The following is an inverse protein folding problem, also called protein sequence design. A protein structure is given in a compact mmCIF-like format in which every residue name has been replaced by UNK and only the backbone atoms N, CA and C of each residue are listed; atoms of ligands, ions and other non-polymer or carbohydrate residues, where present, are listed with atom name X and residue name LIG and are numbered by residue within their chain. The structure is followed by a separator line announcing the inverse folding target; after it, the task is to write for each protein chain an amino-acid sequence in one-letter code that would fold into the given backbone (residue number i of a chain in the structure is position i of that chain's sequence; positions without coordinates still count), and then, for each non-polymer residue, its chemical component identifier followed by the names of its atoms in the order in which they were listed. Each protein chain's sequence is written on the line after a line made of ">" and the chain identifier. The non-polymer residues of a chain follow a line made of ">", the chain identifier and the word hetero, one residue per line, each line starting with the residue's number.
data_IF_660324023586
#
_entry.id   IF_660324023586
#
_cell.length_a   1.000
_cell.length_b   1.000
_cell.length_c   1.000
_cell.angle_alpha   90.00
_cell.angle_beta   90.00
_cell.angle_gamma   90.00
#
_symmetry.space_group_name_H-M   'P 1'
#
loop_
_entity.id
_entity.type
_entity.pdbx_description
1 polymer ?
#
# COMPACT_ATOMS: atom_id res chain seq x y z
N UNK A 1 -31.06 -12.75 -8.56
CA UNK A 1 -30.58 -11.72 -7.84
C UNK A 1 -30.62 -12.31 -6.35
N UNK A 2 -29.38 -12.43 -5.70
CA UNK A 2 -28.95 -13.23 -4.79
C UNK A 2 -29.04 -12.11 -3.32
N UNK A 3 -30.31 -11.98 -2.22
CA UNK A 3 -30.24 -10.72 -1.21
C UNK A 3 -28.92 -11.39 -0.36
N UNK A 4 -28.49 -10.61 0.24
CA UNK A 4 -27.78 -10.75 1.19
C UNK A 4 -28.51 -11.86 2.54
N UNK A 5 -27.93 -12.91 3.30
CA UNK A 5 -29.01 -13.45 4.32
C UNK A 5 -29.27 -12.52 5.72
N UNK A 6 -30.27 -12.60 6.31
CA UNK A 6 -30.66 -11.81 7.25
C UNK A 6 -30.12 -11.54 8.65
N UNK A 7 -28.71 -12.44 8.64
CA UNK A 7 -27.34 -12.67 9.60
C UNK A 7 -26.64 -11.25 9.22
N UNK A 8 -26.30 -11.19 8.05
CA UNK A 8 -25.55 -10.52 7.18
C UNK A 8 -25.91 -8.55 7.26
N UNK A 9 -27.64 -8.70 7.06
CA UNK A 9 -28.15 -7.32 7.11
C UNK A 9 -28.18 -6.86 9.03
N UNK A 10 -28.37 -7.91 9.30
CA UNK A 10 -28.59 -7.24 10.55
C UNK A 10 -27.09 -6.74 11.29
N UNK A 11 -25.94 -7.91 11.09
CA UNK A 11 -24.76 -7.07 11.25
C UNK A 11 -24.37 -6.10 10.88
N UNK A 12 -24.55 -6.16 9.65
CA UNK A 12 -24.42 -5.06 8.74
C UNK A 12 -24.79 -3.54 9.60
N UNK A 13 -26.39 -3.60 9.96
CA UNK A 13 -27.13 -2.56 10.41
C UNK A 13 -26.37 -2.12 12.24
N UNK A 14 -25.85 -3.54 12.81
CA UNK A 14 -25.11 -3.02 14.31
C UNK A 14 -23.54 -2.37 13.85
N UNK A 15 -23.02 -2.29 12.63
CA UNK A 15 -21.77 -2.18 12.07
C UNK A 15 -22.06 -0.68 12.04
N UNK A 16 -22.89 -0.16 11.67
CA UNK A 16 -23.20 1.14 11.04
C UNK A 16 -23.49 1.94 11.99
N UNK A 17 -24.26 1.37 12.86
CA UNK A 17 -24.58 2.24 14.12
C UNK A 17 -23.60 2.44 14.95
N UNK A 18 -22.70 1.51 15.29
CA UNK A 18 -21.78 1.45 16.67
C UNK A 18 -20.22 1.50 15.92
N UNK A 19 -20.14 1.61 14.24
CA UNK A 19 -18.83 1.49 14.17
C UNK A 19 -17.85 2.82 13.70
N UNK A 20 -18.60 3.72 14.34
CA UNK A 20 -17.87 5.24 13.95
C UNK A 20 -16.65 5.74 15.01
N UNK A 21 -16.62 5.11 16.49
CA UNK A 21 -15.30 5.32 16.77
C UNK A 21 -14.30 4.68 16.60
N UNK A 22 -14.31 3.23 16.23
CA UNK A 22 -13.50 2.28 15.59
C UNK A 22 -13.26 3.01 14.08
N UNK A 23 -13.74 3.15 13.15
CA UNK A 23 -13.28 3.64 12.52
C UNK A 23 -12.57 4.63 12.42
N UNK A 24 -12.79 6.01 13.49
CA UNK A 24 -11.52 7.34 13.60
C UNK A 24 -10.72 6.78 14.21
N UNK A 25 -10.93 5.57 14.92
CA UNK A 25 -9.40 4.77 15.77
C UNK A 25 -8.44 4.41 14.41
N UNK A 26 -9.07 3.87 13.54
CA UNK A 26 -8.26 2.93 12.37
C UNK A 26 -7.50 4.33 11.14
N UNK A 27 -8.66 5.03 11.25
CA UNK A 27 -8.58 6.18 10.57
C UNK A 27 -7.28 6.82 11.13
N UNK A 28 -7.06 7.31 12.28
CA UNK A 28 -5.98 7.78 12.71
C UNK A 28 -4.55 7.36 12.84
N UNK A 29 -4.44 5.72 13.45
CA UNK A 29 -3.71 4.72 13.01
C UNK A 29 -3.62 4.54 11.60
N UNK A 30 -3.77 4.64 10.47
CA UNK A 30 -3.47 4.81 9.08
C UNK A 30 -2.79 5.96 8.54
N UNK A 31 -3.13 6.90 9.28
CA UNK A 31 -2.46 8.33 9.14
C UNK A 31 -1.09 8.25 9.91
N UNK A 32 -0.92 7.83 10.87
CA UNK A 32 0.60 7.62 11.37
C UNK A 32 1.42 6.74 10.50
N UNK A 33 0.84 5.43 10.21
CA UNK A 33 1.96 4.88 9.45
C UNK A 33 1.80 5.62 7.83
N UNK A 34 1.13 6.32 7.15
CA UNK A 34 1.28 7.06 6.32
C UNK A 34 2.49 8.12 6.20
N UNK A 35 2.25 8.90 7.61
CA UNK A 35 3.31 9.74 7.97
C UNK A 35 4.57 9.46 8.13
N UNK A 36 4.69 8.24 8.70
CA UNK A 36 5.56 7.44 9.04
C UNK A 36 6.38 6.58 7.18
N UNK A 37 5.35 6.31 6.78
CA UNK A 37 6.16 5.47 5.80
C UNK A 37 6.50 6.79 4.27
N UNK A 38 5.85 8.15 4.42
CA UNK A 38 6.25 9.26 3.76
C UNK A 38 7.78 9.67 4.06
N UNK A 39 7.70 9.74 5.56
CA UNK A 39 9.07 9.88 6.07
C UNK A 39 10.45 9.25 5.34
N UNK A 40 10.28 7.98 5.76
CA UNK A 40 11.04 6.64 5.19
C UNK A 40 11.38 6.83 3.98
N UNK A 41 10.40 6.90 2.95
CA UNK A 41 10.85 7.26 1.79
C UNK A 41 11.50 8.25 1.17
N UNK A 42 11.06 9.55 1.84
CA UNK A 42 12.02 10.30 1.36
C UNK A 42 13.65 10.23 2.09
N UNK A 43 13.82 9.73 2.90
CA UNK A 43 15.01 8.79 3.12
C UNK A 43 15.90 8.31 2.61
N UNK A 44 14.99 7.54 1.80
CA UNK A 44 15.32 6.04 1.47
C UNK A 44 15.53 6.70 -0.21
N UNK A 45 15.28 7.69 -0.36
CA UNK A 45 14.88 8.80 -2.12
C UNK A 45 14.06 7.46 -2.96
N UNK A 46 12.85 7.45 -2.11
CA UNK A 46 11.92 6.67 -3.11
C UNK A 46 11.08 7.75 -3.38
N UNK A 47 10.75 7.76 -4.79
CA UNK A 47 9.72 8.91 -5.09
C UNK A 47 8.19 8.42 -4.79
N UNK A 48 7.33 8.86 -4.26
CA UNK A 48 5.89 8.43 -4.22
C UNK A 48 5.04 9.38 -5.39
N UNK A 49 5.61 10.38 -6.01
CA UNK A 49 5.06 11.39 -7.11
C UNK A 49 4.04 12.22 -6.76
N UNK A 50 3.17 11.86 -5.80
CA UNK A 50 2.32 12.73 -4.77
C UNK A 50 2.24 11.99 -3.33
N UNK A 51 1.68 12.69 -2.24
CA UNK A 51 1.39 12.53 -0.99
C UNK A 51 -0.12 12.15 -1.15
N UNK A 52 -0.29 10.98 -0.83
CA UNK A 52 -1.61 10.45 -0.52
C UNK A 52 -2.15 10.77 0.79
N UNK A 53 -3.41 11.32 0.44
CA UNK A 53 -4.36 11.83 1.77
C UNK A 53 -5.18 10.81 2.32
N UNK A 54 -5.57 9.65 1.47
CA UNK A 54 -6.76 8.59 1.54
C UNK A 54 -6.37 7.10 1.32
N UNK A 55 -6.64 6.20 1.36
CA UNK A 55 -6.14 4.29 1.51
C UNK A 55 -5.35 4.47 2.36
N UNK A 56 -4.64 3.22 2.09
CA UNK A 56 -3.40 2.96 2.87
C UNK A 56 -2.87 2.28 1.91
N UNK A 57 -2.10 2.80 0.75
CA UNK A 57 -1.25 2.77 0.12
C UNK A 57 -0.27 3.62 -0.56
N UNK A 58 0.88 3.83 -1.23
CA UNK A 58 1.34 4.71 -2.31
C UNK A 58 1.83 3.80 -3.37
N UNK A 59 1.42 5.00 -4.30
CA UNK A 59 2.69 4.38 -5.70
C UNK A 59 3.51 5.05 -5.42
N UNK A 60 4.54 4.35 -5.70
CA UNK A 60 6.29 4.09 -6.04
C UNK A 60 6.52 4.33 -7.34
N UNK A 61 6.94 5.20 -7.97
CA UNK A 61 7.62 5.84 -8.92
C UNK A 61 8.62 4.61 -9.04
N UNK A 62 9.30 4.06 -10.10
CA UNK A 62 10.76 3.11 -10.23
C UNK A 62 11.90 3.93 -11.39
N UNK A 63 12.77 4.01 -10.87
CA UNK A 63 13.80 4.66 -12.06
C UNK A 63 13.60 4.17 -13.13
N UNK A 64 13.73 2.81 -13.65
CA UNK A 64 14.25 2.36 -15.05
C UNK A 64 12.18 2.03 -15.78
N UNK A 65 12.21 3.28 -16.06
CA UNK A 65 10.65 3.15 -17.09
C UNK A 65 10.51 2.46 -18.40
N UNK A 66 11.75 1.47 -18.73
CA UNK A 66 11.76 0.58 -19.48
C UNK A 66 11.20 -0.10 -19.09
N UNK A 67 11.24 -1.12 -18.10
CA UNK A 67 10.90 -2.10 -17.17
C UNK A 67 9.76 -2.11 -16.90
N UNK A 68 8.91 -3.39 -17.16
CA UNK A 68 7.77 -4.28 -16.85
C UNK A 68 7.25 -3.92 -15.12
N UNK A 69 6.57 -3.17 -14.70
CA UNK A 69 6.19 -3.16 -13.57
C UNK A 69 5.71 -4.52 -13.17
N UNK A 70 5.62 -5.18 -13.67
CA UNK A 70 5.26 -6.92 -13.45
C UNK A 70 6.83 -7.78 -13.32
N UNK A 71 7.36 -7.63 -14.06
CA UNK A 71 8.79 -8.17 -13.78
C UNK A 71 9.28 -7.73 -12.71
N UNK A 72 9.51 -6.06 -12.87
CA UNK A 72 10.14 -5.69 -11.31
C UNK A 72 9.16 -6.02 -10.20
N UNK A 73 8.09 -5.97 -10.03
CA UNK A 73 7.55 -6.73 -8.57
C UNK A 73 7.81 -7.96 -8.67
N UNK A 74 8.20 -8.85 -9.40
CA UNK A 74 8.36 -10.39 -8.82
C UNK A 74 9.34 -10.41 -9.11
N UNK A 75 10.82 -10.03 -9.43
CA UNK A 75 12.02 -9.86 -8.99
C UNK A 75 12.46 -9.43 -7.11
N UNK A 76 11.72 -7.88 -7.44
CA UNK A 76 11.52 -7.94 -5.49
C UNK A 76 10.81 -8.68 -5.10
N UNK A 77 10.50 -9.17 -5.35
CA UNK A 77 9.40 -10.26 -4.37
C UNK A 77 10.69 -11.01 -4.29
N UNK A 78 11.15 -12.15 -5.08
CA UNK A 78 12.38 -13.37 -5.43
C UNK A 78 13.52 -12.73 -4.08
N UNK A 79 13.87 -11.12 -4.72
CA UNK A 79 15.40 -10.99 -3.51
C UNK A 79 15.29 -10.64 -2.35
N UNK A 80 13.83 -10.09 -2.35
CA UNK A 80 13.96 -9.34 -0.80
C UNK A 80 12.77 -9.74 -0.07
N UNK A 81 12.14 -10.64 -0.77
CA UNK A 81 10.56 -11.31 0.47
C UNK A 81 9.55 -10.41 0.55
N UNK A 82 9.60 -8.99 -0.39
CA UNK A 82 8.61 -8.07 -0.42
C UNK A 82 7.73 -7.73 -1.30
N UNK A 83 6.66 -8.35 -1.06
CA UNK A 83 5.39 -8.21 -2.18
C UNK A 83 4.77 -6.64 -2.29
N UNK A 84 5.10 -6.06 -3.65
CA UNK A 84 4.52 -4.92 -4.01
C UNK A 84 3.32 -5.37 -5.32
N UNK A 85 2.44 -4.39 -5.30
CA UNK A 85 1.19 -4.77 -6.54
C UNK A 85 2.29 -4.13 -7.84
N UNK A 86 2.10 -4.70 -9.26
CA UNK A 86 2.63 -3.66 -10.53
C UNK A 86 1.30 -3.20 -10.44
N UNK A 87 1.82 -1.97 -10.68
CA UNK A 87 1.45 -0.37 -11.01
C UNK A 87 0.20 -0.84 -12.72
N UNK A 88 0.83 -2.07 -13.58
CA UNK A 88 -0.17 -2.63 -14.75
C UNK A 88 -1.35 -3.13 -14.34
N UNK A 89 -1.60 -3.36 -13.13
CA UNK A 89 -3.11 -4.51 -12.15
C UNK A 89 -3.81 -2.67 -12.07
N UNK A 90 -3.11 -2.11 -12.43
CA UNK A 90 -4.26 -0.41 -12.17
C UNK A 90 -4.68 0.09 -13.67
N UNK A 91 -4.77 -0.36 -14.71
CA UNK A 91 -4.81 -0.06 -15.69
C UNK A 91 -3.58 0.79 -16.44
N UNK A 92 -3.42 1.08 -17.98
CA UNK A 92 -2.38 1.60 -18.88
C UNK A 92 -1.57 2.71 -17.73
N UNK A 93 -2.07 3.64 -17.30
CA UNK A 93 -1.36 4.54 -16.38
C UNK A 93 -0.93 4.32 -15.59
N UNK A 94 -0.88 3.30 -14.97
CA UNK A 94 -0.09 2.44 -13.40
C UNK A 94 1.18 2.07 -14.17
N UNK A 95 1.25 1.89 -15.44
CA UNK A 95 2.94 1.32 -15.94
C UNK A 95 3.81 2.48 -15.03
N UNK A 96 4.72 2.10 -15.02
CA UNK A 96 5.99 2.49 -14.69
C UNK A 96 6.07 2.94 -12.59
N UNK A 97 5.01 2.20 -12.47
CA UNK A 97 5.11 2.60 -10.76
C UNK A 97 4.80 1.32 -10.29
N UNK A 98 5.03 0.74 -8.80
CA UNK A 98 4.65 0.35 -8.00
C UNK A 98 3.78 0.19 -6.69
N UNK A 99 2.20 -0.10 -6.25
CA UNK A 99 1.78 -0.19 -5.16
C UNK A 99 2.22 -0.94 -3.91
N UNK A 100 2.86 0.30 -2.77
CA UNK A 100 3.05 -0.23 -1.61
C UNK A 100 2.01 0.06 -0.46
N UNK A 101 1.56 -1.07 0.09
CA UNK A 101 0.54 -0.96 0.63
C UNK A 101 1.36 -0.64 2.18
N UNK A 102 0.56 0.28 3.09
CA UNK A 102 1.01 0.79 4.42
C UNK A 102 -0.26 -0.11 5.41
N UNK A 103 -0.94 -1.01 5.06
CA UNK A 103 -1.46 -1.46 6.38
C UNK A 103 -1.00 -2.99 6.83
N UNK A 104 0.31 -2.71 7.21
CA UNK A 104 1.27 -3.35 8.29
C UNK A 104 1.97 -1.91 10.15
N UNK A 105 2.66 -3.44 10.20
CA UNK A 105 3.06 -2.23 11.42
C UNK A 105 4.58 -1.34 10.86
N UNK A 106 4.54 -0.42 11.98
CA UNK A 106 5.86 0.04 11.34
C UNK A 106 6.96 -0.03 11.28
N UNK A 107 7.40 -1.07 11.84
CA UNK A 107 8.78 -2.00 11.99
C UNK A 107 8.53 -3.26 10.55
N UNK A 108 7.84 -3.65 10.42
CA UNK A 108 7.52 -4.65 9.11
C UNK A 108 7.43 -3.96 7.44
N UNK A 109 7.04 -2.11 7.77
CA UNK A 109 7.41 -1.45 6.95
C UNK A 109 8.51 -0.85 6.52
N UNK A 110 9.19 -0.63 7.78
CA UNK A 110 10.88 -0.31 8.14
C UNK A 110 11.74 -1.05 7.38
N UNK A 111 11.46 -2.58 7.83
CA UNK A 111 12.16 -3.83 7.49
C UNK A 111 11.87 -3.81 5.87
N UNK A 112 10.72 -3.82 5.17
CA UNK A 112 10.64 -3.66 3.92
C UNK A 112 11.11 -3.06 2.89
N UNK A 113 11.02 -1.48 3.38
CA UNK A 113 12.11 -0.65 2.75
C UNK A 113 13.48 -0.91 2.47
N UNK A 114 13.66 -0.87 3.64
CA UNK A 114 15.38 -1.39 4.25
C UNK A 114 15.67 -2.18 2.93
N UNK A 115 15.11 -3.55 2.84
CA UNK A 115 15.34 -4.71 1.97
C UNK A 115 15.48 -4.66 0.77
N UNK A 116 14.32 -3.47 -0.05
CA UNK A 116 14.11 -3.54 -1.50
C UNK A 116 15.36 -1.99 -1.65
N UNK A 117 15.71 -1.19 -0.37
CA UNK A 117 16.90 -0.23 -1.01
C UNK A 117 18.09 -0.79 -1.23
N UNK A 118 18.34 -1.84 0.27
CA UNK A 118 19.52 -2.78 -0.58
C UNK A 118 19.78 -3.41 -1.94
N UNK A 119 18.32 -3.84 -2.20
CA UNK A 119 18.38 -4.71 -3.44
C UNK A 119 19.03 -3.81 -4.32
N UNK A 120 18.96 -2.52 -4.54
CA UNK A 120 19.01 -1.77 -5.75
C UNK A 120 18.02 -1.54 -6.80
N UNK A 121 16.72 -2.19 -6.55
CA UNK A 121 16.07 -2.45 -7.79
C UNK A 121 15.03 -1.37 -8.07
N UNK A 122 15.15 -0.19 -7.01
CA UNK A 122 14.15 0.75 -7.27
C UNK A 122 14.75 2.00 -7.23
#
# INVERSE_FOLDING_TARGET
>A
MISANEFVQEAGLKVLQKSRETCESMKDEFDRRRKFLLGKLKEYDLDPQYQPNSAFYVFLRYRDQNRSSLELSMEILEKTGVALTPGVDFGPGGEGFLRFSYANSQENLERALKRIKESGLI
#
